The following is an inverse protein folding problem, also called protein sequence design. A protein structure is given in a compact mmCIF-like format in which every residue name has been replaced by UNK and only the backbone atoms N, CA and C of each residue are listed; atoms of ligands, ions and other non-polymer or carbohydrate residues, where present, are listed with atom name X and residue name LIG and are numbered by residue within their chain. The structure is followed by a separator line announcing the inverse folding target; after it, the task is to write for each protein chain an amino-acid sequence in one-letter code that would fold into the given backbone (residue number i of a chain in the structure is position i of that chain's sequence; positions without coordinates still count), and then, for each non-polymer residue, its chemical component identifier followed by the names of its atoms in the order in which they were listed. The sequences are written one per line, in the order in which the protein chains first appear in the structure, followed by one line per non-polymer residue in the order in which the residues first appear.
data_IF_213254084762
#
_entry.id   IF_213254084762
#
_cell.length_a   1.000
_cell.length_b   1.000
_cell.length_c   1.000
_cell.angle_alpha   90.00
_cell.angle_beta   90.00
_cell.angle_gamma   90.00
#
_symmetry.space_group_name_H-M   'P 1'
#
loop_
_entity.id
_entity.type
_entity.pdbx_description
1 polymer ?
#
# COMPACT_ATOMS: atom_id res chain seq x y z
N UNK A 1 12.67 7.17 3.21
CA UNK A 1 11.71 5.39 3.04
C UNK A 1 10.55 5.31 3.34
N UNK A 2 10.36 5.25 2.12
CA UNK A 2 8.82 5.24 2.03
C UNK A 2 8.04 3.68 2.32
N UNK A 3 7.23 3.22 3.24
CA UNK A 3 7.17 1.75 3.32
C UNK A 3 5.49 2.01 3.67
N UNK A 4 5.01 0.72 3.75
CA UNK A 4 3.86 0.75 4.53
C UNK A 4 3.21 -0.84 4.01
N UNK A 5 3.70 -1.65 4.82
CA UNK A 5 3.43 -2.77 4.65
C UNK A 5 2.78 -3.84 3.56
N UNK A 6 2.95 -5.55 3.44
CA UNK A 6 4.20 -6.36 4.61
C UNK A 6 4.81 -7.11 3.64
N UNK A 7 5.27 -7.09 2.26
CA UNK A 7 5.64 -8.01 1.26
C UNK A 7 7.79 -7.73 1.90
N UNK A 8 8.02 -6.36 1.73
CA UNK A 8 9.56 -5.86 2.07
C UNK A 8 10.08 -5.14 3.37
N UNK A 9 9.94 -5.74 4.71
CA UNK A 9 9.89 -5.44 5.70
C UNK A 9 11.22 -6.45 6.37
N UNK A 10 12.22 -7.08 5.58
CA UNK A 10 12.95 -7.95 5.25
C UNK A 10 14.73 -7.15 5.76
N UNK A 11 14.20 -5.82 5.60
CA UNK A 11 15.72 -5.55 6.22
C UNK A 11 15.79 -4.07 6.41
N UNK A 12 15.98 -3.67 7.72
CA UNK A 12 16.79 -2.66 8.29
C UNK A 12 16.32 -2.72 9.79
N UNK A 13 17.34 -3.10 10.71
CA UNK A 13 17.71 -2.11 12.05
C UNK A 13 16.18 -1.32 13.56
N UNK A 14 15.37 -2.88 13.47
CA UNK A 14 15.01 -2.56 14.43
C UNK A 14 15.14 -3.53 15.55
N UNK A 15 15.63 -4.20 16.81
CA UNK A 15 15.45 -5.49 16.96
C UNK A 15 14.28 -6.02 17.84
N UNK A 16 13.31 -4.71 18.32
CA UNK A 16 12.08 -4.72 19.17
C UNK A 16 11.19 -4.77 18.60
N UNK A 17 10.79 -4.47 17.25
CA UNK A 17 9.43 -4.74 16.47
C UNK A 17 9.45 -5.26 15.29
N UNK A 18 9.41 -6.73 15.26
CA UNK A 18 9.60 -7.39 14.13
C UNK A 18 8.42 -7.24 13.52
N UNK A 19 8.07 -7.26 12.34
CA UNK A 19 6.73 -7.52 11.08
C UNK A 19 6.69 -9.05 10.86
N UNK A 20 5.60 -9.42 11.71
CA UNK A 20 5.51 -10.85 11.78
C UNK A 20 5.07 -11.52 10.19
N UNK A 21 6.24 -12.57 10.31
CA UNK A 21 6.53 -13.23 9.45
C UNK A 21 5.63 -13.66 8.50
N UNK A 22 5.58 -13.17 7.33
CA UNK A 22 4.49 -13.90 6.24
C UNK A 22 4.69 -15.53 6.33
N UNK A 23 4.06 -16.35 6.94
CA UNK A 23 3.94 -17.77 6.84
C UNK A 23 3.31 -18.30 5.62
N UNK A 24 4.02 -18.57 4.35
CA UNK A 24 3.41 -19.35 3.24
C UNK A 24 3.77 -18.26 1.61
N UNK A 25 4.68 -17.99 1.34
CA UNK A 25 5.35 -17.64 0.53
C UNK A 25 4.58 -17.48 -1.23
N UNK A 26 4.69 -19.55 -1.46
CA UNK A 26 4.45 -19.94 -2.49
C UNK A 26 3.26 -19.49 -2.83
N UNK A 27 2.08 -19.17 -2.21
CA UNK A 27 0.60 -18.67 -2.79
C UNK A 27 0.62 -17.26 -2.64
N UNK A 28 1.42 -16.60 -2.88
CA UNK A 28 1.20 -15.22 -2.72
C UNK A 28 1.18 -14.41 -3.81
N UNK A 29 1.94 -14.88 -4.66
CA UNK A 29 2.00 -15.02 -5.93
C UNK A 29 0.86 -15.22 -7.29
N UNK A 30 0.38 -16.30 -6.89
CA UNK A 30 -1.32 -16.92 -6.92
C UNK A 30 -2.65 -16.11 -6.52
N UNK A 31 -2.74 -15.38 -5.49
CA UNK A 31 -3.69 -14.74 -5.44
C UNK A 31 -3.35 -13.19 -5.74
N UNK A 32 -2.54 -12.86 -5.78
CA UNK A 32 -1.50 -11.06 -6.71
C UNK A 32 -2.70 -11.84 -8.22
N UNK A 33 -1.81 -12.82 -8.92
CA UNK A 33 -2.82 -13.10 -9.82
C UNK A 33 -3.88 -13.10 -9.71
N UNK A 34 -4.53 -14.09 -9.26
CA UNK A 34 -6.44 -13.74 -9.27
C UNK A 34 -6.68 -12.97 -8.77
N UNK A 35 -6.68 -12.16 -7.60
CA UNK A 35 -6.79 -10.97 -7.07
C UNK A 35 -6.93 -9.76 -7.87
N UNK A 36 -5.82 -9.77 -8.54
CA UNK A 36 -5.62 -8.39 -9.15
C UNK A 36 -6.04 -8.38 -10.11
N UNK A 37 -5.65 -9.45 -11.26
CA UNK A 37 -5.99 -9.42 -12.46
C UNK A 37 -6.86 -10.46 -13.14
N UNK A 38 -7.68 -10.86 -12.22
CA UNK A 38 -8.67 -11.95 -12.51
C UNK A 38 -10.08 -11.46 -12.62
N UNK A 39 -11.20 -11.85 -13.21
CA UNK A 39 -12.59 -10.97 -13.05
C UNK A 39 -12.97 -9.98 -12.45
N UNK A 40 -13.18 -10.96 -11.04
CA UNK A 40 -13.23 -10.14 -9.79
C UNK A 40 -11.80 -9.44 -9.70
N UNK A 41 -11.56 -7.67 -9.27
CA UNK A 41 -10.51 -6.99 -8.59
C UNK A 41 -11.05 -6.90 -7.39
N UNK A 42 -10.07 -7.41 -6.84
CA UNK A 42 -9.91 -6.75 -4.82
C UNK A 42 -9.56 -5.83 -5.05
N UNK A 43 -7.80 -5.47 -5.72
CA UNK A 43 -7.31 -4.32 -5.36
C UNK A 43 -6.66 -4.07 -6.82
N UNK A 44 -5.91 -3.10 -7.01
CA UNK A 44 -5.64 -2.09 -8.43
C UNK A 44 -3.69 -1.95 -7.93
N UNK A 45 -3.24 -2.31 -9.19
CA UNK A 45 -1.65 -1.88 -8.45
C UNK A 45 -1.17 -1.21 -9.99
N UNK A 46 -0.47 -0.04 -9.42
CA UNK A 46 0.76 0.73 -10.08
C UNK A 46 2.02 0.52 -10.10
N UNK A 47 2.57 0.13 -11.09
CA UNK A 47 3.81 0.39 -11.53
C UNK A 47 4.94 0.96 -11.68
N UNK A 48 6.17 1.39 -11.25
CA UNK A 48 7.10 2.49 -11.97
C UNK A 48 8.09 1.80 -12.52
N UNK A 49 8.95 1.60 -14.21
CA UNK A 49 9.71 1.13 -14.46
C UNK A 49 10.74 2.57 -14.68
N UNK A 50 12.10 1.48 -14.67
CA UNK A 50 12.68 2.88 -15.11
C UNK A 50 13.34 2.85 -16.00
N UNK A 51 13.31 3.94 -16.82
CA UNK A 51 13.40 4.43 -17.99
C UNK A 51 14.52 3.27 -19.23
N UNK A 52 13.78 2.26 -20.20
CA UNK A 52 14.86 1.69 -20.93
C UNK A 52 15.71 2.64 -21.28
N UNK A 53 15.74 3.84 -21.53
CA UNK A 53 16.83 4.87 -22.24
C UNK A 53 17.89 4.91 -20.92
N UNK A 54 17.89 4.28 -19.95
CA UNK A 54 18.66 4.60 -18.76
C UNK A 54 20.32 4.04 -19.27
N UNK A 55 21.10 4.33 -19.10
CA UNK A 55 22.39 3.28 -18.96
C UNK A 55 23.06 2.54 -18.38
N UNK A 56 22.13 2.47 -16.87
CA UNK A 56 22.33 1.80 -15.56
C UNK A 56 22.20 0.35 -15.94
N UNK A 57 22.32 -0.85 -15.34
CA UNK A 57 21.45 -2.19 -15.07
C UNK A 57 20.27 -1.50 -14.80
N UNK A 58 19.67 -0.85 -14.32
CA UNK A 58 18.07 -0.50 -14.04
C UNK A 58 17.06 -0.27 -14.81
N UNK A 59 17.80 -0.32 -16.52
CA UNK A 59 17.30 0.05 -17.36
C UNK A 59 15.60 -1.00 -18.02
N UNK A 60 14.42 -0.65 -17.53
CA UNK A 60 13.78 -1.46 -17.88
C UNK A 60 13.07 -2.23 -16.71
N UNK A 61 13.76 -1.95 -15.48
CA UNK A 61 13.22 -2.78 -14.32
C UNK A 61 11.94 -1.96 -13.55
N UNK A 62 11.44 -2.75 -13.08
CA UNK A 62 10.56 -2.77 -12.06
C UNK A 62 11.38 -1.76 -10.51
N UNK A 63 11.04 -0.73 -10.49
CA UNK A 63 11.97 0.43 -9.49
C UNK A 63 10.51 0.66 -8.50
N UNK A 64 9.45 0.03 -8.56
CA UNK A 64 8.36 0.58 -7.19
C UNK A 64 7.15 0.33 -7.45
N UNK A 65 6.06 0.82 -7.18
CA UNK A 65 4.71 0.14 -6.88
C UNK A 65 3.78 0.91 -6.20
N UNK A 66 2.71 0.67 -6.21
CA UNK A 66 1.36 1.57 -5.50
C UNK A 66 0.33 0.51 -5.71
N UNK A 67 -0.24 0.04 -4.60
CA UNK A 67 -1.29 -0.93 -4.40
C UNK A 67 -2.57 -0.12 -3.46
N UNK A 68 -3.90 -0.39 -4.21
CA UNK A 68 -4.72 0.46 -3.68
C UNK A 68 -6.30 -0.26 -3.98
N UNK A 69 -7.29 -0.17 -3.15
CA UNK A 69 -8.49 -0.17 -3.60
C UNK A 69 -9.27 0.68 -3.68
N UNK A 70 -10.68 0.91 -3.79
CA UNK A 70 -11.88 1.35 -3.71
C UNK A 70 -12.82 0.85 -2.09
N UNK A 71 -13.05 1.73 -1.33
CA UNK A 71 -13.70 2.10 -0.68
C UNK A 71 -14.83 2.85 -0.75
N UNK A 72 -16.11 2.77 0.75
CA UNK A 72 -17.12 3.59 1.07
C UNK A 72 -16.64 3.94 2.11
N UNK A 73 -17.38 5.46 2.53
CA UNK A 73 -17.52 6.12 3.87
C UNK A 73 -19.07 6.25 3.52
N UNK A 74 -19.99 6.17 4.70
CA UNK A 74 -21.33 6.45 4.27
C UNK A 74 -21.56 8.27 4.47
N UNK A 75 -20.43 8.82 5.00
CA UNK A 75 -20.87 10.46 5.01
C UNK A 75 -19.85 10.98 4.03
N UNK A 76 -19.19 10.61 3.38
CA UNK A 76 -18.14 11.38 2.61
C UNK A 76 -18.37 10.78 1.16
N UNK A 77 -18.74 9.25 0.57
CA UNK A 77 -18.69 8.80 -0.23
C UNK A 77 -17.78 7.78 -0.90
N UNK A 78 -17.17 7.49 -2.11
CA UNK A 78 -16.23 6.67 -2.54
C UNK A 78 -15.19 7.42 -1.66
N UNK A 79 -14.43 6.30 -1.66
CA UNK A 79 -12.82 6.77 -1.42
C UNK A 79 -11.55 5.85 -2.11
N UNK A 80 -10.32 6.54 -2.34
CA UNK A 80 -9.13 5.67 -2.87
C UNK A 80 -8.16 4.97 -1.61
N UNK A 81 -8.29 3.96 -0.76
CA UNK A 81 -7.63 3.17 -0.09
C UNK A 81 -5.97 2.74 -0.74
N UNK A 82 -5.05 3.31 -0.20
CA UNK A 82 -3.74 2.86 -0.47
C UNK A 82 -3.10 2.11 0.92
N UNK A 83 -3.00 0.41 -0.04
CA UNK A 83 -2.66 -0.34 0.83
C UNK A 83 -1.28 -0.74 1.33
N UNK A 84 -0.64 -0.34 0.26
CA UNK A 84 1.00 -0.63 -0.03
C UNK A 84 1.77 0.53 -0.65
N UNK A 85 2.87 1.16 -0.82
CA UNK A 85 3.73 2.01 -1.15
C UNK A 85 5.30 1.86 -0.96
N UNK A 86 5.75 1.68 -2.02
CA UNK A 86 7.21 0.75 -2.28
C UNK A 86 7.96 1.53 -3.27
N UNK A 87 9.03 1.80 -2.95
CA UNK A 87 10.30 2.26 -3.96
C UNK A 87 11.62 1.43 -3.50
N UNK A 88 11.93 0.37 -4.62
CA UNK A 88 13.21 -0.08 -4.15
C UNK A 88 14.46 1.18 -4.04
N UNK A 89 14.98 0.22 -3.19
CA UNK A 89 16.10 1.56 -2.23
C UNK A 89 16.89 2.07 -3.37
N UNK A 90 17.72 1.87 -4.26
CA UNK A 90 18.46 1.95 -5.87
C UNK A 90 17.26 3.06 -6.88
N UNK A 91 16.21 3.33 -6.44
CA UNK A 91 15.13 3.99 -7.35
C UNK A 91 14.55 5.03 -6.51
N UNK A 92 15.32 5.43 -5.28
CA UNK A 92 14.95 6.83 -4.32
C UNK A 92 15.61 7.71 -4.53
N UNK A 93 15.18 8.81 -4.07
CA UNK A 93 15.57 10.38 -4.23
C UNK A 93 15.81 10.79 -5.69
N UNK A 94 15.40 9.84 -6.76
CA UNK A 94 15.29 10.62 -8.04
C UNK A 94 13.89 10.47 -8.53
N UNK A 95 13.03 10.99 -7.83
CA UNK A 95 12.06 11.89 -8.21
C UNK A 95 10.72 10.40 -8.17
N UNK A 96 10.82 9.16 -8.63
CA UNK A 96 10.07 8.07 -8.37
C UNK A 96 8.92 7.78 -7.90
N UNK A 97 8.99 7.45 -6.42
CA UNK A 97 7.97 7.32 -5.30
C UNK A 97 6.98 9.02 -5.66
N UNK A 98 7.38 10.33 -6.07
CA UNK A 98 6.52 11.39 -6.11
C UNK A 98 5.96 11.46 -7.21
N UNK A 99 6.46 10.31 -8.60
CA UNK A 99 5.74 9.98 -9.77
C UNK A 99 4.40 8.62 -9.55
N UNK A 100 4.84 7.77 -8.65
CA UNK A 100 4.12 7.04 -8.35
C UNK A 100 2.41 7.32 -7.72
N UNK A 101 3.23 8.32 -6.57
CA UNK A 101 2.09 9.18 -5.75
C UNK A 101 1.53 10.40 -6.41
N UNK A 102 1.59 10.61 -7.42
CA UNK A 102 1.02 11.68 -8.42
C UNK A 102 -0.03 10.79 -9.16
N UNK A 103 0.38 9.67 -10.02
CA UNK A 103 -0.33 8.59 -10.29
C UNK A 103 -1.85 7.90 -9.66
N UNK A 104 -1.09 7.72 -8.63
CA UNK A 104 -2.29 7.08 -7.72
C UNK A 104 -3.56 8.58 -7.34
N UNK A 105 -3.33 9.52 -7.17
CA UNK A 105 -3.92 10.55 -6.91
C UNK A 105 -4.73 10.67 -8.20
N UNK A 106 -4.18 11.33 -9.63
CA UNK A 106 -4.60 11.17 -10.50
C UNK A 106 -6.15 10.21 -10.80
N UNK A 107 -5.55 9.17 -10.76
CA UNK A 107 -6.49 7.86 -10.09
C UNK A 107 -7.76 8.34 -9.55
N UNK A 108 -7.73 8.63 -7.98
CA UNK A 108 -8.56 9.17 -7.18
C UNK A 108 -9.27 9.88 -8.08
N UNK A 109 -8.88 11.33 -8.16
CA UNK A 109 -9.53 12.57 -8.85
C UNK A 109 -9.80 11.70 -10.31
N UNK A 110 -9.75 11.05 -10.62
CA UNK A 110 -10.40 10.82 -12.36
C UNK A 110 -11.43 9.81 -11.84
N UNK A 111 -11.37 8.64 -10.73
CA UNK A 111 -12.54 7.74 -10.22
C UNK A 111 -13.22 8.94 -9.26
N UNK A 112 -13.81 10.23 -9.19
CA UNK A 112 -13.95 11.14 -8.43
C UNK A 112 -14.14 10.08 -7.04
N UNK A 113 -13.42 10.18 -6.45
CA UNK A 113 -12.64 9.97 -5.11
C UNK A 113 -12.79 11.51 -4.25
N UNK A 114 -13.88 11.14 -3.18
CA UNK A 114 -14.03 12.12 -2.42
C UNK A 114 -12.54 12.07 -1.45
N UNK A 115 -12.26 11.35 -1.16
CA UNK A 115 -11.02 11.28 0.18
C UNK A 115 -9.50 10.11 -1.14
N UNK A 116 -8.49 10.25 -0.16
CA UNK A 116 -7.64 9.68 -0.10
C UNK A 116 -7.25 8.75 1.23
N UNK A 117 -7.39 7.56 1.64
CA UNK A 117 -6.78 7.38 2.95
C UNK A 117 -5.45 6.16 2.85
N UNK A 118 -4.68 6.05 3.78
CA UNK A 118 -3.65 5.33 4.18
C UNK A 118 -3.14 4.92 5.68
N UNK A 119 -2.72 3.95 5.97
CA UNK A 119 -1.85 3.92 6.94
C UNK A 119 -0.20 3.95 6.67
N UNK A 120 -0.28 4.33 7.96
CA UNK A 120 1.70 4.61 8.00
C UNK A 120 2.51 4.74 9.53
N UNK A 121 3.12 3.70 9.78
CA UNK A 121 3.84 3.39 10.74
C UNK A 121 4.43 4.72 11.63
N UNK A 122 4.38 4.58 13.04
CA UNK A 122 4.36 6.22 13.77
C UNK A 122 5.77 6.22 13.74
N UNK A 123 6.78 5.67 13.57
CA UNK A 123 8.11 5.52 13.34
C UNK A 123 8.70 5.80 12.00
N UNK A 124 7.66 6.10 10.64
CA UNK A 124 8.27 6.19 9.63
C UNK A 124 8.28 7.80 9.64
N UNK A 125 9.32 8.48 9.95
CA UNK A 125 8.79 9.98 9.74
C UNK A 125 9.54 10.31 8.35
N UNK A 126 10.44 9.67 7.74
CA UNK A 126 10.53 9.69 6.55
C UNK A 126 9.35 9.86 5.32
N UNK A 127 8.31 8.43 5.86
CA UNK A 127 7.20 8.71 4.87
C UNK A 127 5.82 9.54 5.44
N UNK A 128 5.85 10.03 6.80
CA UNK A 128 5.25 11.01 7.41
C UNK A 128 5.28 12.10 6.53
N UNK A 129 6.77 12.79 6.23
CA UNK A 129 6.86 14.08 5.79
C UNK A 129 6.86 14.44 4.03
N UNK A 130 7.18 12.80 3.48
CA UNK A 130 6.76 12.33 2.29
C UNK A 130 5.01 13.10 2.19
N UNK A 131 3.76 12.00 2.57
CA UNK A 131 2.94 12.30 2.79
C UNK A 131 2.61 14.05 2.73
N UNK A 132 3.08 14.14 4.15
CA UNK A 132 2.66 15.71 4.62
C UNK A 132 3.14 16.68 3.79
N UNK A 133 3.70 16.94 2.91
CA UNK A 133 4.38 17.90 1.23
C UNK A 133 3.39 17.97 0.10
N UNK A 134 2.27 16.47 0.43
CA UNK A 134 1.57 16.46 -0.49
C UNK A 134 0.17 17.00 -0.06
N UNK A 135 0.15 17.68 1.32
CA UNK A 135 -0.86 18.06 1.64
C UNK A 135 -2.23 16.93 3.17
N UNK A 136 -0.87 15.83 3.15
CA UNK A 136 -2.27 15.26 4.31
C UNK A 136 -2.24 15.47 5.45
N UNK A 137 -3.09 15.14 6.17
CA UNK A 137 -3.35 15.71 7.39
C UNK A 137 -3.25 13.92 8.27
N UNK A 138 -2.81 14.14 9.55
CA UNK A 138 -3.20 12.89 10.44
C UNK A 138 -4.41 12.63 10.69
N UNK A 139 -5.08 11.61 11.04
CA UNK A 139 -6.46 12.20 11.60
C UNK A 139 -6.55 10.43 12.18
N UNK A 140 -5.45 10.09 12.50
CA UNK A 140 -5.25 8.46 13.87
C UNK A 140 -6.54 9.15 15.05
N UNK A 141 -6.52 10.24 15.64
CA UNK A 141 -7.34 10.54 16.41
C UNK A 141 -8.50 10.57 16.21
N UNK A 142 -9.20 11.11 15.10
CA UNK A 142 -10.19 10.95 14.84
C UNK A 142 -11.10 9.48 14.12
N UNK A 143 -10.43 9.04 13.81
CA UNK A 143 -10.56 7.79 13.67
C UNK A 143 -11.39 6.44 14.27
N UNK A 144 -10.43 6.37 15.26
CA UNK A 144 -9.64 5.97 16.71
C UNK A 144 -9.44 4.80 16.02
N UNK A 145 -9.46 3.62 16.45
CA UNK A 145 -8.66 2.12 16.97
C UNK A 145 -9.03 0.89 15.98
N UNK A 146 -8.29 0.30 15.39
CA UNK A 146 -8.21 -0.67 14.00
C UNK A 146 -8.23 -1.42 14.63
N UNK A 147 -10.13 -2.54 14.85
CA UNK A 147 -10.06 -3.70 15.06
C UNK A 147 -9.49 -4.80 13.88
N UNK A 148 -9.50 -5.93 14.25
CA UNK A 148 -9.10 -7.09 13.05
C UNK A 148 -9.79 -8.49 13.87
N UNK A 149 -10.62 -8.89 13.10
CA UNK A 149 -10.60 -10.64 13.34
C UNK A 149 -9.76 -11.70 12.34
N UNK A 150 -9.06 -12.39 12.67
CA UNK A 150 -8.24 -13.63 11.69
C UNK A 150 -9.42 -14.61 11.81
N UNK A 151 -8.46 -15.38 10.26
CA UNK A 151 -9.33 -15.95 9.23
C UNK A 151 -9.97 -17.14 10.37
N UNK A 152 -9.25 -17.79 11.37
CA UNK A 152 -9.55 -18.47 12.33
C UNK A 152 -10.88 -18.04 13.02
N UNK A 153 -10.60 -16.75 13.68
CA UNK A 153 -11.62 -16.67 14.72
C UNK A 153 -13.16 -16.27 13.65
N UNK A 154 -12.90 -15.91 12.36
CA UNK A 154 -14.10 -15.45 11.05
C UNK A 154 -14.40 -16.65 11.83
N UNK A 155 -14.14 -17.96 11.07
CA UNK A 155 -14.56 -19.58 11.00
C UNK A 155 -15.09 -19.96 11.98
N UNK A 156 -14.62 -19.78 13.36
CA UNK A 156 -15.16 -20.23 14.43
C UNK A 156 -16.70 -19.34 14.73
N UNK A 157 -16.58 -18.25 14.51
CA UNK A 157 -17.37 -17.28 15.48
C UNK A 157 -18.47 -17.66 14.54
N UNK A 158 -18.11 -18.00 12.79
CA UNK A 158 -19.58 -17.88 11.81
C UNK A 158 -20.46 -19.54 12.44
N UNK A 159 -19.18 -19.94 12.74
CA UNK A 159 -19.59 -22.06 12.73
C UNK A 159 -20.74 -22.24 14.48
N UNK A 160 -21.26 -20.35 15.11
CA UNK A 160 -21.50 -20.15 16.37
C UNK A 160 -22.97 -19.85 16.01
N UNK A 161 -22.98 -18.82 14.82
CA UNK A 161 -24.40 -17.90 14.62
C UNK A 161 -25.14 -18.82 14.14
N UNK A 162 -26.25 -19.29 14.67
CA UNK A 162 -27.68 -19.69 14.37
C UNK A 162 -28.16 -19.45 13.25
#
# INVERSE_FOLDING_TARGET
MLLAWPVICQMQKNPFRVCPKSQNKKNVVYFLKQHGFGKHKYFHLLVAECSPDDDSELAGKIGGYILFFFGYDPWQGKYLYVEDFYVTSCCRKVGMGSALWKAVIKVAAREQCELMQWCVLDWNQLAIDFYKRFGATDITKDVGELFRLSHNQLKEIASKIP
#
